data_IF_809671595640
#
_entry.id   IF_809671595640
#
_cell.length_a   1.000
_cell.length_b   1.000
_cell.length_c   1.000
_cell.angle_alpha   90.00
_cell.angle_beta   90.00
_cell.angle_gamma   90.00
#
_symmetry.space_group_name_H-M   'P 1'
#
loop_
_entity.id
_entity.type
_entity.pdbx_description
1 polymer ?
#
# COMPACT_ATOMS: atom_id res chain seq x y z
N UNK A 1 -20.52 -32.97 -20.36
CA UNK A 1 -20.22 -31.30 -19.93
C UNK A 1 -20.07 -31.64 -18.17
N UNK A 2 -19.13 -31.87 -17.85
CA UNK A 2 -18.84 -31.35 -16.02
C UNK A 2 -19.41 -29.97 -16.12
N UNK A 3 -20.86 -29.71 -15.59
CA UNK A 3 -21.50 -28.23 -15.11
C UNK A 3 -20.44 -27.64 -14.17
N UNK A 4 -20.12 -26.19 -14.16
CA UNK A 4 -18.93 -25.49 -13.89
C UNK A 4 -20.37 -24.99 -12.53
N UNK A 5 -20.13 -25.51 -11.44
CA UNK A 5 -20.89 -25.21 -10.37
C UNK A 5 -20.34 -23.91 -9.98
N UNK A 6 -21.08 -22.91 -10.14
CA UNK A 6 -20.74 -21.28 -9.66
C UNK A 6 -20.52 -21.16 -7.81
N UNK A 7 -19.54 -20.85 -7.36
CA UNK A 7 -18.84 -20.19 -6.48
C UNK A 7 -19.87 -19.65 -5.54
N UNK A 8 -20.27 -20.37 -4.13
CA UNK A 8 -20.97 -20.17 -3.42
C UNK A 8 -20.91 -18.22 -2.70
N UNK A 9 -21.66 -17.65 -2.02
CA UNK A 9 -20.77 -16.05 -1.60
C UNK A 9 -20.32 -16.33 -0.29
N UNK A 10 -19.96 -17.49 0.14
CA UNK A 10 -18.64 -17.40 1.44
C UNK A 10 -17.33 -17.37 0.88
N UNK A 11 -17.72 -18.43 -0.92
CA UNK A 11 -16.08 -18.64 -1.46
C UNK A 11 -15.88 -17.51 -2.24
N UNK A 12 -16.76 -16.80 -2.65
CA UNK A 12 -16.61 -15.03 -3.39
C UNK A 12 -15.77 -14.29 -2.43
N UNK A 13 -16.41 -14.02 -1.25
CA UNK A 13 -16.12 -13.28 -0.04
C UNK A 13 -14.53 -14.00 0.64
N UNK A 14 -14.37 -14.84 0.99
CA UNK A 14 -13.01 -15.25 1.59
C UNK A 14 -12.02 -14.98 -0.03
N UNK A 15 -12.15 -15.60 -1.25
CA UNK A 15 -11.46 -14.92 -1.96
C UNK A 15 -11.43 -13.49 -2.01
N UNK A 16 -12.26 -12.97 -1.98
CA UNK A 16 -11.69 -11.63 -1.83
C UNK A 16 -11.26 -11.08 -0.96
N UNK A 17 -11.14 -11.29 0.54
CA UNK A 17 -10.57 -11.07 0.74
C UNK A 17 -9.07 -11.68 1.51
N UNK A 18 -8.90 -12.44 0.87
CA UNK A 18 -7.96 -13.27 0.80
C UNK A 18 -6.78 -12.51 -0.37
N UNK A 19 -7.33 -12.05 -1.64
CA UNK A 19 -6.76 -11.32 -2.25
C UNK A 19 -6.72 -9.67 -2.07
N UNK A 20 -7.63 -8.93 -0.95
CA UNK A 20 -7.03 -8.50 -0.63
C UNK A 20 -5.92 -7.88 0.23
N UNK A 21 -5.96 -9.24 1.18
CA UNK A 21 -4.80 -9.10 2.10
C UNK A 21 -3.34 -9.31 1.15
N UNK A 22 -3.12 -9.74 0.04
CA UNK A 22 -2.15 -10.65 -0.93
C UNK A 22 -1.66 -9.07 -1.14
N UNK A 23 -2.68 -8.79 -1.52
CA UNK A 23 -2.08 -7.30 -2.85
C UNK A 23 -1.59 -6.20 -1.73
N UNK A 24 -2.61 -5.83 -0.53
CA UNK A 24 -1.94 -4.85 0.68
C UNK A 24 -1.12 -5.10 1.48
N UNK A 25 -0.93 -6.25 2.07
CA UNK A 25 -0.33 -6.78 3.62
C UNK A 25 -0.89 -6.35 4.22
N UNK A 26 -1.09 -4.77 4.74
CA UNK A 26 -1.53 -4.30 5.69
C UNK A 26 -3.31 -3.96 5.06
N UNK A 27 -4.52 -4.72 5.33
CA UNK A 27 -5.39 -4.55 4.49
C UNK A 27 -6.18 -3.44 5.68
N UNK A 28 -7.02 -1.88 5.21
CA UNK A 28 -7.34 -1.33 5.47
C UNK A 28 -8.80 -0.51 5.23
N UNK A 29 -9.95 -0.33 5.81
CA UNK A 29 -11.35 0.24 4.96
C UNK A 29 -11.34 0.92 4.14
N UNK A 30 -10.12 1.90 4.33
CA UNK A 30 -10.32 3.03 3.25
C UNK A 30 -9.38 1.86 2.04
N UNK A 31 -8.01 1.11 2.34
CA UNK A 31 -7.93 0.84 0.74
C UNK A 31 -9.47 -0.14 0.18
N UNK A 32 -10.16 -1.15 0.94
CA UNK A 32 -10.93 -1.62 1.02
C UNK A 32 -11.97 -0.89 -0.65
N UNK A 33 -12.01 0.40 0.16
CA UNK A 33 -13.12 1.50 -0.29
C UNK A 33 -12.55 1.99 -1.53
N UNK A 34 -11.54 2.02 -1.87
CA UNK A 34 -10.39 2.27 -2.98
C UNK A 34 -10.48 1.17 -4.03
N UNK A 35 -10.82 0.33 -3.63
CA UNK A 35 -10.80 -0.88 -4.46
C UNK A 35 -12.22 -0.92 -5.58
N UNK A 36 -13.13 -0.46 -4.27
CA UNK A 36 -14.08 -0.79 -4.89
C UNK A 36 -15.04 -1.73 -5.09
N UNK A 37 -14.89 -3.18 -4.48
CA UNK A 37 -14.91 -4.31 -4.28
C UNK A 37 -16.57 -4.02 -4.11
N UNK A 38 -17.16 -5.47 -4.47
CA UNK A 38 -18.23 -5.61 -4.45
C UNK A 38 -18.80 -6.05 -3.22
N UNK A 39 -19.69 -5.11 -1.97
CA UNK A 39 -20.16 -4.74 -0.58
C UNK A 39 -19.61 -4.45 0.17
N UNK A 40 -17.92 -3.88 -0.47
CA UNK A 40 -17.25 -2.99 0.16
C UNK A 40 -16.81 -3.89 1.37
N UNK A 41 -16.05 -2.99 2.01
CA UNK A 41 -15.57 -3.55 3.52
C UNK A 41 -16.04 -4.54 4.25
N UNK A 42 -17.12 -4.04 4.51
CA UNK A 42 -18.21 -4.28 5.15
C UNK A 42 -18.86 -6.27 4.33
N UNK A 43 -18.96 -6.28 2.90
CA UNK A 43 -18.68 -7.97 2.48
C UNK A 43 -17.69 -8.75 3.04
N UNK A 44 -16.39 -8.94 2.99
CA UNK A 44 -15.31 -9.23 3.31
C UNK A 44 -15.23 -8.89 5.08
N UNK A 45 -15.36 -8.00 5.88
CA UNK A 45 -15.10 -8.00 7.18
C UNK A 45 -15.66 -9.58 8.13
N UNK A 46 -16.72 -10.02 8.07
CA UNK A 46 -17.19 -11.78 8.43
C UNK A 46 -15.92 -12.38 8.42
N UNK A 47 -15.08 -12.29 7.12
CA UNK A 47 -14.42 -13.63 6.80
C UNK A 47 -12.96 -12.75 7.51
N UNK A 48 -12.18 -11.49 7.47
CA UNK A 48 -11.22 -11.16 8.22
C UNK A 48 -11.55 -11.37 9.86
N UNK A 49 -12.74 -11.04 10.41
CA UNK A 49 -12.70 -11.58 11.63
C UNK A 49 -12.06 -12.91 12.09
N UNK A 50 -12.74 -14.12 10.96
CA UNK A 50 -12.74 -15.31 11.25
C UNK A 50 -11.28 -15.82 11.09
N UNK A 51 -10.83 -14.97 9.86
CA UNK A 51 -9.16 -14.99 9.56
C UNK A 51 -8.56 -14.68 11.11
N UNK A 52 -8.75 -13.64 11.38
CA UNK A 52 -8.09 -12.82 13.10
C UNK A 52 -8.56 -14.23 14.12
N UNK A 53 -9.66 -14.48 14.35
CA UNK A 53 -9.87 -15.69 15.39
C UNK A 53 -9.04 -16.84 15.40
N UNK A 54 -8.82 -17.25 13.78
CA UNK A 54 -7.77 -18.40 13.87
C UNK A 54 -6.39 -17.67 13.76
N UNK A 55 -6.27 -16.65 13.67
CA UNK A 55 -4.62 -16.14 14.09
C UNK A 55 -4.03 -16.04 12.45
N UNK A 56 -4.32 -16.65 10.97
CA UNK A 56 -3.87 -16.27 10.12
C UNK A 56 -3.85 -14.71 9.77
N UNK A 57 -4.40 -14.20 10.42
CA UNK A 57 -4.14 -12.54 9.90
C UNK A 57 -4.31 -11.84 11.87
N UNK A 58 -3.53 -10.86 11.55
CA UNK A 58 -3.58 -9.86 12.92
C UNK A 58 -4.58 -8.47 13.30
N UNK A 59 -5.28 -8.24 13.63
CA UNK A 59 -6.03 -6.90 13.69
C UNK A 59 -4.75 -5.92 14.80
N UNK A 60 -4.86 -4.56 14.28
CA UNK A 60 -4.18 -3.72 14.98
C UNK A 60 -4.23 -2.48 14.36
N UNK A 61 -3.35 -1.29 14.64
CA UNK A 61 -3.30 -0.18 14.57
C UNK A 61 -1.13 -0.25 13.99
N UNK A 62 -1.50 -0.18 12.75
CA UNK A 62 -0.39 0.07 11.59
C UNK A 62 -0.05 0.76 10.58
N UNK A 63 -1.47 1.53 10.54
CA UNK A 63 -1.31 3.27 10.26
C UNK A 63 -1.57 4.18 10.63
N UNK A 64 -1.39 4.79 10.97
CA UNK A 64 -1.66 6.07 11.75
C UNK A 64 -2.10 7.05 10.98
N UNK A 65 -3.57 7.87 11.77
CA UNK A 65 -4.47 8.57 11.45
C UNK A 65 -5.80 7.86 10.57
N UNK A 66 -5.14 6.46 10.43
CA UNK A 66 -6.46 5.49 10.13
C UNK A 66 -7.31 5.01 11.05
N UNK A 67 -8.43 4.44 11.20
CA UNK A 67 -9.51 3.42 12.29
C UNK A 67 -8.88 2.28 12.39
N UNK A 68 -9.43 2.03 13.34
CA UNK A 68 -9.16 0.43 13.95
C UNK A 68 -9.00 -0.80 12.99
N UNK A 69 -10.07 -0.80 12.45
CA UNK A 69 -10.12 -1.95 11.36
C UNK A 69 -9.06 -2.12 10.24
N UNK A 70 -8.16 -2.88 10.93
CA UNK A 70 -6.96 -2.89 9.86
C UNK A 70 -6.74 -4.23 10.31
N UNK A 71 -6.06 -4.95 9.32
CA UNK A 71 -5.68 -6.44 9.40
C UNK A 71 -4.41 -6.11 8.86
N UNK A 72 -3.57 -7.08 9.20
CA UNK A 72 -2.51 -7.59 8.21
C UNK A 72 -1.61 -9.13 8.42
N UNK A 73 -1.38 -9.55 7.46
CA UNK A 73 -0.62 -10.94 7.82
C UNK A 73 0.50 -10.93 8.22
N UNK A 74 0.82 -12.13 8.87
CA UNK A 74 1.85 -12.15 9.77
C UNK A 74 3.18 -11.33 9.07
N UNK A 75 3.67 -12.05 8.01
CA UNK A 75 4.79 -11.66 7.36
C UNK A 75 4.70 -9.53 6.92
N UNK A 76 3.55 -9.06 6.98
CA UNK A 76 3.46 -7.68 6.64
C UNK A 76 3.72 -7.14 8.31
N UNK A 77 3.09 -7.74 9.21
CA UNK A 77 3.70 -7.49 10.61
C UNK A 77 4.97 -7.23 10.88
N UNK A 78 5.51 -8.23 10.67
CA UNK A 78 7.12 -8.51 10.58
C UNK A 78 8.19 -7.59 10.03
N UNK A 79 7.98 -7.42 8.83
CA UNK A 79 8.51 -6.54 7.72
C UNK A 79 8.17 -5.11 8.45
N UNK A 80 6.76 -4.16 9.27
CA UNK A 80 6.99 -3.15 10.19
C UNK A 80 7.81 -2.95 11.16
N UNK A 81 8.24 -4.13 11.75
CA UNK A 81 9.02 -4.16 13.03
C UNK A 81 10.01 -4.41 12.07
N UNK A 82 10.73 -4.91 11.51
CA UNK A 82 11.77 -4.82 10.73
C UNK A 82 12.28 -3.25 10.46
N UNK A 83 11.49 -2.52 10.11
CA UNK A 83 12.03 -1.50 9.75
C UNK A 83 12.16 -0.41 10.84
N UNK A 84 11.00 -0.54 11.49
CA UNK A 84 11.46 0.44 13.00
C UNK A 84 12.98 0.08 14.09
N UNK A 85 13.50 -0.79 14.01
CA UNK A 85 14.10 -1.24 14.56
C UNK A 85 15.86 -0.52 13.75
N UNK A 86 16.17 0.48 14.54
CA UNK A 86 17.74 1.06 13.75
C UNK A 86 18.35 0.02 13.30
N UNK A 87 19.18 -0.31 12.49
CA UNK A 87 20.10 -1.61 12.31
C UNK A 87 21.20 -1.88 13.00
N UNK A 88 20.86 -2.77 14.29
CA UNK A 88 22.41 -2.87 15.21
C UNK A 88 23.48 -3.51 14.10
N UNK A 89 23.15 -3.60 12.88
CA UNK A 89 24.49 -4.31 11.96
C UNK A 89 24.91 -3.43 10.85
N UNK A 90 25.37 -2.34 10.88
CA UNK A 90 26.37 -1.87 9.72
C UNK A 90 27.60 -2.58 10.10
N UNK A 91 28.25 -3.69 10.89
CA UNK A 91 29.44 -4.37 11.15
C UNK A 91 29.53 -5.83 9.99
N UNK A 92 28.23 -6.25 9.79
CA UNK A 92 28.68 -7.69 8.98
C UNK A 92 27.74 -7.54 7.89
N UNK A 93 28.50 -7.34 6.80
CA UNK A 93 27.64 -7.30 5.42
C UNK A 93 27.30 -8.78 5.12
N UNK A 94 25.72 -8.61 5.38
CA UNK A 94 24.90 -10.32 4.48
C UNK A 94 24.45 -9.19 3.22
N UNK A 95 24.30 -10.29 1.81
CA UNK A 95 23.66 -9.95 1.01
C UNK A 95 22.63 -10.02 0.50
N UNK A 96 21.76 -9.95 1.60
CA UNK A 96 20.12 -10.57 2.15
C UNK A 96 19.15 -8.68 1.98
N UNK A 97 19.45 -8.11 0.78
CA UNK A 97 18.72 -7.13 0.84
C UNK A 97 17.02 -7.36 1.20
N UNK A 98 16.42 -7.81 2.63
CA UNK A 98 15.51 -7.79 2.50
C UNK A 98 15.00 -7.36 4.28
N UNK A 99 15.18 -6.14 4.39
CA UNK A 99 15.12 -5.61 5.41
C UNK A 99 15.48 -4.34 6.18
N UNK A 100 15.79 -3.33 5.36
CA UNK A 100 15.75 -1.76 5.73
C UNK A 100 15.80 -0.76 4.70
N UNK A 101 15.25 0.74 4.98
CA UNK A 101 15.17 1.32 4.24
C UNK A 101 17.04 1.68 3.63
N UNK A 102 16.52 1.90 2.10
CA UNK A 102 17.93 2.17 1.47
C UNK A 102 17.99 3.42 1.82
N UNK A 103 19.05 3.97 2.32
CA UNK A 103 19.24 5.94 2.66
C UNK A 103 18.60 6.44 1.62
N UNK A 104 18.68 5.84 0.17
CA UNK A 104 18.57 6.72 -1.05
C UNK A 104 17.32 5.58 -1.58
N UNK A 105 16.28 5.72 -1.11
CA UNK A 105 15.17 5.13 -0.81
C UNK A 105 13.85 5.72 -1.67
N UNK A 106 13.99 5.76 -3.35
CA UNK A 106 13.38 6.83 -4.14
C UNK A 106 12.48 5.57 -5.05
N UNK A 107 11.32 5.54 -5.22
CA UNK A 107 10.52 4.95 -5.71
C UNK A 107 9.46 5.44 -7.00
N UNK A 108 9.60 5.01 -7.94
CA UNK A 108 8.70 5.55 -8.92
C UNK A 108 7.35 3.97 -8.98
N UNK A 109 6.15 4.85 -8.47
CA UNK A 109 4.90 3.95 -9.31
C UNK A 109 4.45 4.59 -9.41
N UNK A 110 3.65 3.38 -10.38
CA UNK A 110 1.79 3.93 -11.33
C UNK A 110 1.12 4.14 -10.14
N UNK A 111 0.27 5.46 -10.49
CA UNK A 111 -0.46 6.26 -9.64
C UNK A 111 -1.80 4.92 -9.20
N UNK A 112 -1.68 3.99 -9.91
CA UNK A 112 -3.14 3.31 -9.74
C UNK A 112 -2.11 2.23 -8.40
N UNK A 113 -1.20 1.93 -8.35
CA UNK A 113 -0.41 0.77 -8.07
C UNK A 113 -0.89 0.59 -6.06
N UNK A 114 -0.82 -0.71 -6.09
CA UNK A 114 -1.85 -0.85 -4.51
C UNK A 114 -0.49 -0.40 -3.45
N UNK A 115 0.71 -0.54 -4.22
CA UNK A 115 2.00 0.19 -2.86
C UNK A 115 1.95 1.82 -2.94
N UNK A 116 1.18 1.94 -3.71
CA UNK A 116 1.27 3.62 -3.70
C UNK A 116 -0.39 3.87 -3.01
N UNK A 117 -0.21 5.27 -2.14
CA UNK A 117 -1.18 4.69 -0.68
C UNK A 117 -1.79 6.01 -0.91
N UNK A 118 -0.98 7.08 -1.31
CA UNK A 118 -1.91 8.48 -1.81
C UNK A 118 -3.25 8.24 -2.62
N UNK A 119 -4.71 9.20 -2.53
CA UNK A 119 -5.43 8.76 -3.27
C UNK A 119 -6.40 7.87 -2.80
N UNK A 120 -5.87 7.11 -2.20
CA UNK A 120 -6.48 5.86 -1.74
C UNK A 120 -6.69 5.40 -0.41
N UNK A 121 -5.91 4.99 0.45
CA UNK A 121 -5.18 4.87 2.21
C UNK A 121 -5.38 6.55 2.79
N UNK A 122 -4.26 7.04 2.44
CA UNK A 122 -4.43 8.33 2.61
C UNK A 122 -4.55 9.41 1.36
N UNK A 123 -4.74 10.75 2.15
CA UNK A 123 -5.48 11.72 1.23
C UNK A 123 -4.43 12.25 0.98
N UNK A 124 -3.89 12.87 -0.52
CA UNK A 124 -2.48 13.60 -1.34
C UNK A 124 -1.91 14.73 -0.24
N UNK A 125 -1.09 14.82 -0.50
CA UNK A 125 -0.05 16.41 0.41
C UNK A 125 -0.37 17.54 -0.58
N UNK A 126 -0.45 18.58 0.00
CA UNK A 126 -1.23 20.05 -0.35
C UNK A 126 -0.20 19.82 -1.43
N UNK A 127 -0.87 20.74 -2.62
CA UNK A 127 -0.25 21.06 -4.05
C UNK A 127 -1.34 21.92 -4.61
N UNK A 128 -0.37 22.83 -5.63
CA UNK A 128 -1.28 23.66 -6.72
C UNK A 128 -1.96 22.52 -7.80
N UNK A 129 -2.65 21.45 -7.60
CA UNK A 129 -3.17 21.01 -8.30
C UNK A 129 -4.42 19.56 -7.96
N UNK A 130 -4.83 18.92 -9.00
CA UNK A 130 -5.01 17.65 -8.37
C UNK A 130 -5.22 16.59 -8.87
N UNK A 131 -3.76 16.16 -7.75
CA UNK A 131 -3.37 14.73 -8.47
C UNK A 131 -4.92 13.66 -8.37
N UNK A 132 -4.43 12.71 -9.06
CA UNK A 132 -5.89 11.34 -8.60
C UNK A 132 -5.11 9.97 -9.26
N UNK A 133 -5.38 9.00 -8.84
CA UNK A 133 -5.21 7.72 -9.23
C UNK A 133 -5.53 7.26 -10.68
N UNK A 134 -4.93 7.74 -11.30
CA UNK A 134 -4.70 7.46 -13.35
C UNK A 134 -4.15 6.91 -13.59
N UNK A 135 -4.53 5.90 -14.85
CA UNK A 135 -3.74 4.76 -15.45
C UNK A 135 -3.02 5.51 -16.44
N UNK A 136 -1.56 5.34 -15.96
CA UNK A 136 0.01 6.18 -16.97
C UNK A 136 0.11 7.37 -16.56
N UNK A 137 -0.50 7.66 -14.67
CA UNK A 137 0.29 8.62 -13.96
C UNK A 137 1.35 8.05 -13.67
N UNK A 138 2.13 8.88 -12.69
CA UNK A 138 3.23 8.26 -11.83
C UNK A 138 3.48 9.33 -10.78
N UNK A 139 3.29 8.39 -9.82
CA UNK A 139 4.15 9.15 -8.38
C UNK A 139 5.52 8.82 -7.29
N UNK A 140 6.52 9.74 -7.73
CA UNK A 140 8.02 9.72 -6.76
C UNK A 140 7.43 9.74 -5.46
N UNK A 141 7.84 8.57 -4.85
CA UNK A 141 7.86 8.54 -3.29
C UNK A 141 9.70 8.21 -3.15
N UNK A 142 9.81 9.57 -1.81
CA UNK A 142 11.05 9.84 -1.24
C UNK A 142 10.81 9.58 0.00
N UNK A 143 11.66 8.52 0.25
CA UNK A 143 11.89 8.12 1.80
C UNK A 143 10.37 7.59 2.46
N UNK A 144 9.77 7.48 1.08
CA UNK A 144 7.96 6.93 1.74
C UNK A 144 6.89 7.86 1.21
N UNK A 145 7.65 9.52 1.21
CA UNK A 145 7.03 10.58 1.29
C UNK A 145 6.59 10.68 -0.35
N UNK A 146 5.31 11.17 -0.87
CA UNK A 146 5.09 11.33 -1.79
C UNK A 146 6.01 13.02 -2.24
N UNK A 147 6.53 12.91 -3.02
CA UNK A 147 7.45 14.23 -3.98
C UNK A 147 6.89 14.62 -4.64
N UNK A 148 6.79 13.57 -5.71
CA UNK A 148 6.40 14.19 -7.34
C UNK A 148 4.69 13.21 -7.91
N UNK A 149 3.89 14.12 -8.64
CA UNK A 149 2.97 13.52 -9.53
C UNK A 149 3.10 13.75 -10.39
N UNK A 150 3.08 12.76 -11.43
CA UNK A 150 3.39 13.07 -12.88
C UNK A 150 2.16 12.49 -13.62
N UNK A 151 1.74 13.31 -14.31
CA UNK A 151 0.41 13.44 -15.30
C UNK A 151 0.71 12.19 -16.14
N UNK A 152 -0.47 11.46 -16.77
CA UNK A 152 -0.61 11.22 -17.70
C UNK A 152 0.15 10.99 -19.32
N UNK A 153 1.42 10.66 -19.62
CA UNK A 153 1.85 11.12 -20.89
C UNK A 153 2.92 11.86 -20.37
N UNK A 154 3.08 12.73 -19.62
CA UNK A 154 4.23 13.11 -18.58
C UNK A 154 4.59 14.38 -19.06
N UNK A 155 3.62 15.73 -19.42
CA UNK A 155 3.07 16.88 -19.66
C UNK A 155 3.05 17.72 -18.50
N UNK A 156 2.82 17.20 -17.83
CA UNK A 156 2.66 18.24 -16.13
C UNK A 156 2.87 17.44 -14.78
N UNK A 157 3.94 18.27 -14.31
CA UNK A 157 4.21 17.68 -13.40
C UNK A 157 4.02 18.39 -11.85
N UNK A 158 3.34 17.76 -11.10
CA UNK A 158 3.15 18.52 -9.46
C UNK A 158 4.05 18.10 -8.42
N UNK A 159 4.91 19.26 -7.97
CA UNK A 159 5.44 18.66 -7.11
C UNK A 159 4.49 18.73 -5.40
N UNK A 160 4.67 18.20 -4.12
CA UNK A 160 4.75 18.19 -2.79
C UNK A 160 5.39 18.29 -2.14
N UNK A 161 5.49 19.27 -0.71
CA UNK A 161 6.29 19.84 0.08
C UNK A 161 7.63 18.71 -0.09
N UNK A 162 7.26 17.25 0.48
CA UNK A 162 8.86 17.04 0.06
C UNK A 162 9.78 16.57 -1.28
N UNK A 163 9.21 17.33 -2.27
CA UNK A 163 9.72 17.83 -3.62
C UNK A 163 10.93 18.65 -3.38
N UNK A 164 10.34 19.93 -2.06
CA UNK A 164 11.04 21.33 -1.99
C UNK A 164 12.85 20.63 -0.69
N UNK A 165 12.29 19.52 0.06
CA UNK A 165 12.97 19.83 0.94
C UNK A 165 14.27 18.68 0.17
N UNK A 166 13.93 17.69 -0.56
CA UNK A 166 15.18 16.68 -1.10
C UNK A 166 14.57 16.94 -2.42
N UNK A 167 15.81 16.51 -3.13
CA UNK A 167 15.76 16.55 -4.88
C UNK A 167 16.24 15.56 -5.44
N UNK A 168 16.55 14.37 -4.75
CA UNK A 168 16.49 12.80 -5.56
C UNK A 168 15.59 12.49 -6.03
N UNK A 169 14.20 12.80 -6.41
CA UNK A 169 13.10 12.55 -7.41
C UNK A 169 13.32 13.04 -8.71
N UNK A 170 14.31 14.05 -8.68
CA UNK A 170 14.97 14.44 -10.16
C UNK A 170 15.30 13.21 -10.99
N UNK A 171 16.39 12.83 -10.60
CA UNK A 171 17.14 11.61 -11.18
C UNK A 171 16.28 10.20 -11.24
N UNK A 172 15.19 10.12 -10.51
CA UNK A 172 14.48 9.04 -10.55
C UNK A 172 13.41 9.07 -12.37
N UNK A 173 13.38 10.45 -12.43
CA UNK A 173 12.65 10.77 -13.88
C UNK A 173 13.33 10.79 -14.95
N UNK A 174 14.66 11.10 -14.99
CA UNK A 174 15.66 11.02 -15.94
C UNK A 174 16.04 9.90 -16.74
#
# INVERSE_FOLDING_TARGET
>A
MPGTTSASPTEVSHARAMQLLERYGVLTREAALGEGIVGGFAGVYPVLKALEERGTVRRGYFVAGLGAAQFAVPGAVDRLRSVREPRRSDALGGADGRGGRDPDDVVVLAATDPAQPYGAALGWPACDGRPSRAAGALVVLVDGEAAVYLERGGRSLLTFPAALADDRWASALA
#
